data_IF_134038528663
#
_entry.id   IF_134038528663
#
_cell.length_a   1.000
_cell.length_b   1.000
_cell.length_c   1.000
_cell.angle_alpha   90.00
_cell.angle_beta   90.00
_cell.angle_gamma   90.00
#
_symmetry.space_group_name_H-M   'P 1'
#
loop_
_entity.id
_entity.type
_entity.pdbx_description
1 polymer ?
#
# COMPACT_ATOMS: atom_id res chain seq x y z
N UNK A 1 31.60 11.33 7.41
CA UNK A 1 30.51 12.19 6.36
C UNK A 1 29.60 12.43 7.41
N UNK A 2 28.65 13.18 7.20
CA UNK A 2 27.37 13.88 7.70
C UNK A 2 26.18 12.89 7.24
N UNK A 3 25.44 13.17 7.66
CA UNK A 3 23.73 12.41 7.65
C UNK A 3 22.90 13.32 7.55
N UNK A 4 21.77 12.83 6.43
CA UNK A 4 21.08 13.77 6.06
C UNK A 4 19.63 13.47 6.20
N UNK A 5 18.34 13.40 6.78
CA UNK A 5 17.28 13.29 6.05
C UNK A 5 16.44 14.32 5.20
N UNK A 6 16.16 13.70 4.51
CA UNK A 6 15.70 14.37 2.92
C UNK A 6 14.22 14.49 2.57
N UNK A 7 13.20 15.08 2.66
CA UNK A 7 11.82 15.22 2.52
C UNK A 7 11.21 16.09 1.66
N UNK A 8 9.76 15.70 1.09
CA UNK A 8 9.37 16.78 0.76
C UNK A 8 7.93 16.70 0.79
N UNK A 9 6.78 17.60 0.78
CA UNK A 9 5.43 17.39 0.63
C UNK A 9 5.01 17.46 -0.81
N UNK A 10 3.83 17.04 -1.30
CA UNK A 10 2.73 17.42 -2.20
C UNK A 10 1.66 17.33 -1.72
N UNK A 11 0.59 18.33 -2.37
CA UNK A 11 -0.72 18.63 -2.23
C UNK A 11 -1.24 17.70 -3.29
N UNK A 12 -2.37 16.50 -2.72
CA UNK A 12 -3.06 15.84 -3.45
C UNK A 12 -4.32 16.04 -3.44
N UNK A 13 -5.39 15.89 -4.73
CA UNK A 13 -7.06 15.74 -4.03
C UNK A 13 -7.03 14.11 -4.07
N UNK A 14 -8.01 14.04 -3.31
CA UNK A 14 -8.34 12.79 -3.61
C UNK A 14 -9.97 12.58 -3.88
N UNK A 15 -9.98 11.76 -5.45
CA UNK A 15 -11.29 11.83 -6.02
C UNK A 15 -11.66 10.15 -6.42
N UNK A 16 -12.43 10.18 -5.77
CA UNK A 16 -13.44 8.99 -6.25
C UNK A 16 -14.95 9.09 -6.48
N UNK A 17 -15.21 7.84 -7.49
CA UNK A 17 -16.51 7.46 -7.66
C UNK A 17 -16.80 6.35 -7.21
N UNK A 18 -18.39 6.13 -7.03
CA UNK A 18 -19.05 5.02 -6.65
C UNK A 18 -20.12 5.00 -7.15
N UNK A 19 -20.57 3.54 -8.07
CA UNK A 19 -22.00 3.22 -8.05
C UNK A 19 -23.14 3.41 -6.84
N UNK A 20 -24.19 4.23 -7.61
CA UNK A 20 -25.10 3.70 -6.31
C UNK A 20 -26.64 3.69 -7.45
N UNK A 21 -27.02 3.02 -7.08
CA UNK A 21 -29.03 2.39 -7.61
C UNK A 21 -29.69 3.41 -6.32
N UNK A 22 -30.49 4.40 -7.21
CA UNK A 22 -31.25 4.91 -6.16
C UNK A 22 -32.81 5.91 -7.33
N UNK A 23 -33.56 5.71 -6.86
CA UNK A 23 -35.10 6.35 -7.52
C UNK A 23 -34.82 8.07 -7.85
N UNK A 24 -34.18 8.18 -7.18
CA UNK A 24 -33.32 9.89 -7.37
C UNK A 24 -31.85 10.43 -6.49
N UNK A 25 -31.42 11.43 -7.04
CA UNK A 25 -29.97 12.00 -7.09
C UNK A 25 -29.55 11.96 -5.74
N UNK A 26 -30.80 12.76 -4.82
CA UNK A 26 -30.90 12.84 -3.06
C UNK A 26 -30.41 11.79 -2.36
N UNK A 27 -31.19 10.51 -2.84
CA UNK A 27 -31.28 9.50 -2.45
C UNK A 27 -30.21 8.77 -2.80
N UNK A 28 -29.38 9.19 -3.81
CA UNK A 28 -28.15 8.66 -4.19
C UNK A 28 -27.20 9.21 -3.20
N UNK A 29 -27.11 10.34 -3.13
CA UNK A 29 -26.30 11.19 -2.48
C UNK A 29 -26.24 10.82 -1.05
N UNK A 30 -27.58 10.63 -0.02
CA UNK A 30 -27.53 10.50 1.21
C UNK A 30 -27.25 9.10 1.73
N UNK A 31 -27.03 7.89 0.22
CA UNK A 31 -26.59 6.45 0.35
C UNK A 31 -25.39 6.25 0.68
N UNK A 32 -24.67 7.12 -0.47
CA UNK A 32 -23.49 7.48 -0.61
C UNK A 32 -22.63 7.87 0.81
N UNK A 33 -23.32 9.33 1.14
CA UNK A 33 -22.74 9.88 2.76
C UNK A 33 -23.28 8.69 4.01
N UNK A 34 -24.20 8.11 4.27
CA UNK A 34 -24.09 6.71 4.67
C UNK A 34 -22.46 5.70 4.83
N UNK A 35 -22.31 5.78 3.50
CA UNK A 35 -21.49 4.33 3.28
C UNK A 35 -20.50 5.00 3.93
N UNK A 36 -20.03 6.18 3.58
CA UNK A 36 -19.05 7.28 3.93
C UNK A 36 -18.85 7.34 5.20
N UNK A 37 -19.45 7.82 6.30
CA UNK A 37 -19.79 7.90 7.48
C UNK A 37 -19.46 6.57 8.58
N UNK A 38 -20.23 5.26 7.86
CA UNK A 38 -20.25 4.54 8.36
C UNK A 38 -18.13 3.35 7.97
N UNK A 39 -17.67 4.17 6.83
CA UNK A 39 -16.58 3.55 6.59
C UNK A 39 -16.30 2.44 5.59
N UNK A 40 -18.03 2.19 5.11
CA UNK A 40 -18.19 1.01 4.20
C UNK A 40 -17.96 1.38 2.62
N UNK A 41 -17.65 2.36 2.06
CA UNK A 41 -17.98 3.09 1.17
C UNK A 41 -17.07 2.76 0.14
N UNK A 42 -15.90 2.34 0.73
CA UNK A 42 -14.41 1.64 0.27
C UNK A 42 -14.09 0.03 -0.12
N UNK A 43 -15.25 -0.68 0.21
CA UNK A 43 -15.37 -2.13 0.54
C UNK A 43 -15.80 -2.70 -1.14
N UNK A 44 -15.65 -1.86 -2.03
CA UNK A 44 -16.15 -2.04 -3.15
C UNK A 44 -17.39 -3.45 -3.57
N UNK A 45 -18.37 -2.99 -3.45
CA UNK A 45 -19.71 -4.13 -3.42
C UNK A 45 -20.24 -4.26 -4.39
N UNK A 46 -21.11 -4.79 -4.50
CA UNK A 46 -21.98 -5.19 -5.70
C UNK A 46 -23.10 -4.32 -5.44
N UNK A 47 -23.86 -3.30 -4.30
CA UNK A 47 -24.43 -2.70 -4.31
C UNK A 47 -24.15 -1.15 -3.97
N UNK A 48 -22.22 -0.87 -3.83
CA UNK A 48 -22.40 0.57 -3.85
C UNK A 48 -20.44 0.06 -4.29
N UNK A 49 -20.67 -0.74 -6.08
CA UNK A 49 -19.40 -0.76 -6.12
C UNK A 49 -18.17 0.26 -6.55
N UNK A 50 -16.75 0.21 -6.75
CA UNK A 50 -16.10 1.34 -6.67
C UNK A 50 -15.59 1.29 -7.75
N UNK A 51 -15.80 2.19 -8.11
CA UNK A 51 -15.60 2.73 -9.75
C UNK A 51 -14.42 3.56 -10.11
N UNK A 52 -13.67 4.15 -9.18
CA UNK A 52 -12.80 5.01 -9.22
C UNK A 52 -11.91 5.34 -7.54
N UNK A 53 -11.11 5.54 -7.67
CA UNK A 53 -10.16 5.34 -6.52
C UNK A 53 -8.69 5.95 -6.38
N UNK A 54 -8.04 7.25 -6.59
CA UNK A 54 -7.70 7.87 -7.28
C UNK A 54 -6.63 9.11 -6.41
N UNK A 55 -5.50 9.17 -6.10
CA UNK A 55 -4.95 10.66 -5.45
C UNK A 55 -4.29 11.56 -7.15
N UNK A 56 -4.79 12.63 -7.05
CA UNK A 56 -3.85 13.63 -7.92
C UNK A 56 -3.45 14.91 -7.59
N UNK A 57 -2.13 14.81 -8.19
CA UNK A 57 -1.41 15.77 -7.64
C UNK A 57 -2.52 17.36 -7.85
N UNK A 58 -2.13 18.14 -6.91
CA UNK A 58 -2.74 19.15 -7.34
C UNK A 58 -1.77 20.32 -8.21
N UNK A 59 -2.66 20.89 -9.39
CA UNK A 59 -2.08 21.92 -9.86
C UNK A 59 -1.33 22.36 -9.28
N UNK A 60 -0.05 23.11 -9.95
CA UNK A 60 0.61 24.37 -9.18
C UNK A 60 1.65 23.88 -8.25
N UNK A 61 1.60 22.46 -7.95
CA UNK A 61 2.21 21.84 -6.85
C UNK A 61 4.38 22.14 -7.37
N UNK A 62 5.04 22.87 -6.32
CA UNK A 62 6.05 23.01 -6.68
C UNK A 62 7.09 22.14 -5.61
N UNK A 63 8.06 21.07 -6.33
CA UNK A 63 8.08 20.13 -5.55
C UNK A 63 9.69 20.64 -4.47
N UNK A 64 9.70 21.13 -3.64
CA UNK A 64 10.31 21.21 -2.61
C UNK A 64 11.00 20.71 -1.69
N UNK A 65 12.58 20.38 -1.51
CA UNK A 65 13.31 19.30 -0.96
C UNK A 65 13.63 20.13 0.49
N UNK A 66 13.25 19.71 1.77
CA UNK A 66 13.82 20.04 2.86
C UNK A 66 15.10 19.27 3.12
N UNK A 67 16.28 19.59 4.12
CA UNK A 67 16.74 18.50 4.44
C UNK A 67 17.16 18.81 6.29
N UNK A 68 17.42 17.77 7.01
CA UNK A 68 17.66 17.84 8.11
C UNK A 68 19.24 17.30 8.69
N UNK A 69 20.26 17.67 9.10
CA UNK A 69 21.06 16.78 9.36
C UNK A 69 20.98 16.20 11.09
N UNK A 70 21.16 14.38 10.77
CA UNK A 70 21.18 13.92 11.45
C UNK A 70 22.41 13.37 12.26
N UNK A 71 22.46 12.93 13.47
CA UNK A 71 23.51 12.24 13.85
C UNK A 71 23.51 10.49 13.32
N UNK A 72 22.14 10.19 13.67
CA UNK A 72 21.94 8.85 13.19
C UNK A 72 20.63 8.88 12.26
N UNK A 73 19.91 8.12 11.31
CA UNK A 73 18.64 7.67 10.54
C UNK A 73 17.87 7.34 11.91
N UNK A 74 16.80 7.24 11.56
CA UNK A 74 15.70 7.25 12.59
C UNK A 74 15.05 5.85 12.20
N UNK A 75 14.57 4.80 13.41
CA UNK A 75 14.12 3.29 12.71
C UNK A 75 12.84 3.50 12.09
N UNK A 76 13.28 2.68 10.76
CA UNK A 76 11.61 2.72 9.38
C UNK A 76 10.47 3.22 10.09
N UNK A 77 9.20 3.60 9.43
CA UNK A 77 7.99 4.04 9.75
C UNK A 77 7.39 2.59 9.57
N UNK A 78 6.19 2.39 10.21
CA UNK A 78 5.53 1.12 9.97
C UNK A 78 5.22 1.01 8.35
N UNK A 79 4.75 2.39 7.92
CA UNK A 79 4.35 1.86 6.68
C UNK A 79 6.00 1.63 5.82
N UNK A 80 6.87 1.79 6.11
CA UNK A 80 8.20 0.82 5.36
C UNK A 80 8.18 -0.28 5.54
N UNK A 81 7.76 -0.72 6.69
CA UNK A 81 7.98 -2.27 7.28
C UNK A 81 7.07 -2.90 6.32
N UNK A 82 5.72 -2.69 6.79
CA UNK A 82 4.85 -2.87 5.54
C UNK A 82 5.19 -3.44 4.64
N UNK A 83 5.66 -2.37 3.43
CA UNK A 83 6.02 -2.00 2.39
C UNK A 83 7.12 -3.35 2.17
N UNK A 84 8.47 -3.37 3.09
CA UNK A 84 9.07 -4.29 3.43
C UNK A 84 8.44 -5.46 3.15
N UNK A 85 7.46 -5.86 4.32
CA UNK A 85 6.97 -7.10 4.16
C UNK A 85 5.99 -7.55 3.30
N UNK A 86 5.55 -6.56 1.97
CA UNK A 86 4.56 -7.00 1.21
C UNK A 86 5.75 -7.84 -0.17
N UNK A 87 6.61 -6.45 -0.30
CA UNK A 87 7.57 -7.07 -1.03
C UNK A 87 8.61 -8.58 -0.86
N UNK A 88 8.59 -8.78 0.15
CA UNK A 88 9.39 -10.13 0.66
C UNK A 88 8.04 -11.27 0.57
N UNK A 89 6.96 -11.06 0.91
CA UNK A 89 6.09 -12.30 0.45
C UNK A 89 5.83 -12.37 -0.91
N UNK A 90 5.82 -11.40 -2.17
CA UNK A 90 5.84 -11.60 -3.17
C UNK A 90 7.06 -11.99 -3.88
N UNK A 91 8.36 -12.14 -3.56
CA UNK A 91 9.64 -12.35 -3.56
C UNK A 91 9.75 -14.05 -3.31
N UNK A 92 9.23 -14.34 -2.16
CA UNK A 92 9.08 -16.09 -1.47
C UNK A 92 7.83 -16.66 -2.38
N UNK A 93 6.47 -16.05 -2.78
CA UNK A 93 5.73 -16.66 -4.15
C UNK A 93 6.89 -16.98 -5.12
N UNK A 94 7.55 -15.90 -5.54
CA UNK A 94 8.17 -15.85 -6.63
C UNK A 94 9.63 -17.25 -6.88
N UNK A 95 9.79 -17.02 -5.89
CA UNK A 95 10.85 -18.34 -4.88
C UNK A 95 10.07 -19.69 -5.56
N UNK A 96 9.08 -19.58 -4.44
CA UNK A 96 8.77 -21.29 -4.34
C UNK A 96 8.05 -21.58 -6.31
N UNK A 97 7.37 -20.58 -6.77
CA UNK A 97 7.10 -20.94 -8.23
C UNK A 97 8.73 -20.96 -8.88
N UNK A 98 9.88 -20.91 -8.71
CA UNK A 98 10.76 -20.95 -9.56
C UNK A 98 11.35 -22.47 -9.23
N UNK A 99 11.37 -22.39 -7.72
CA UNK A 99 12.07 -23.86 -7.29
C UNK A 99 10.36 -25.21 -7.73
N UNK A 100 9.37 -24.84 -8.23
CA UNK A 100 8.67 -25.97 -8.48
C UNK A 100 8.96 -26.00 -10.33
N UNK A 101 9.66 -25.51 -10.68
CA UNK A 101 9.67 -25.14 -11.82
C UNK A 101 11.38 -25.90 -12.64
N UNK A 102 11.75 -25.77 -11.66
CA UNK A 102 13.43 -26.14 -11.37
C UNK A 102 13.21 -27.53 -11.06
N UNK A 103 12.27 -28.33 -10.57
CA UNK A 103 12.18 -29.02 -10.43
C UNK A 103 12.53 -29.63 -8.63
N UNK A 104 12.66 -28.61 -8.16
CA UNK A 104 13.07 -28.92 -6.45
C UNK A 104 12.42 -29.87 -5.74
N UNK A 105 12.99 -30.29 -5.04
CA UNK A 105 12.25 -31.05 -4.01
C UNK A 105 11.10 -30.28 -3.61
N UNK A 106 10.01 -30.25 -2.40
CA UNK A 106 9.14 -29.48 -2.57
C UNK A 106 9.09 -29.13 -0.75
N UNK A 107 9.76 -29.90 0.08
CA UNK A 107 9.91 -29.90 1.54
C UNK A 107 11.67 -29.21 1.42
N UNK A 108 12.44 -29.50 0.35
CA UNK A 108 13.55 -28.14 0.72
C UNK A 108 13.58 -26.75 0.19
N UNK A 109 12.56 -26.70 -1.21
CA UNK A 109 11.74 -25.00 -1.87
C UNK A 109 11.30 -24.59 -0.50
N UNK A 110 10.20 -24.75 0.76
CA UNK A 110 9.89 -24.57 1.35
C UNK A 110 10.33 -23.99 2.65
N UNK A 111 11.61 -25.10 2.99
CA UNK A 111 12.43 -24.75 4.37
C UNK A 111 12.92 -23.40 3.60
N UNK A 112 13.56 -23.29 2.68
CA UNK A 112 14.41 -22.05 1.69
C UNK A 112 13.85 -20.78 2.00
N UNK A 113 12.12 -20.66 1.75
CA UNK A 113 11.99 -19.73 1.66
C UNK A 113 11.15 -19.15 3.05
N UNK A 114 10.65 -20.34 4.36
CA UNK A 114 10.37 -20.07 4.92
C UNK A 114 11.83 -19.34 5.58
N UNK A 115 13.00 -19.63 5.84
CA UNK A 115 14.25 -19.08 6.30
C UNK A 115 14.64 -17.78 5.72
N UNK A 116 14.48 -17.62 4.61
CA UNK A 116 14.22 -16.24 3.80
C UNK A 116 13.36 -15.31 4.26
N UNK A 117 12.10 -15.44 4.71
CA UNK A 117 10.78 -15.12 4.94
C UNK A 117 11.09 -14.79 6.91
N UNK A 118 11.89 -14.96 7.21
CA UNK A 118 12.07 -15.13 8.74
C UNK A 118 13.73 -14.00 8.69
N UNK A 119 14.56 -13.91 8.04
CA UNK A 119 15.63 -13.26 7.74
C UNK A 119 15.10 -11.41 7.54
N UNK A 120 14.27 -11.97 6.29
CA UNK A 120 13.82 -10.69 5.69
C UNK A 120 12.90 -9.56 7.24
N UNK A 121 12.03 -10.42 8.29
CA UNK A 121 11.68 -10.08 9.22
C UNK A 121 12.34 -9.63 10.17
N UNK A 122 13.41 -9.38 10.20
CA UNK A 122 14.26 -9.24 11.27
C UNK A 122 14.73 -10.57 11.94
N UNK A 123 14.44 -11.57 11.94
CA UNK A 123 14.51 -13.37 12.59
C UNK A 123 16.55 -12.93 12.73
N UNK A 124 16.55 -13.19 14.10
CA UNK A 124 18.15 -13.60 14.21
C UNK A 124 17.74 -15.22 14.41
#
# INVERSE_FOLDING_TARGET
MRKYIVSYALDYTHDVSVGVEAETKEAALAKAESAFNEGTIWDDTRRIPLLYDDFNESDGNTLEFEAEEVDAWPKPDASVLDLKSRQMALSVCRQIVQSARDGEDKAQAFDRVYESALLALGGA
#
